data_IF_955931867707
#
_entry.id   IF_955931867707
#
_cell.length_a   1.000
_cell.length_b   1.000
_cell.length_c   1.000
_cell.angle_alpha   90.00
_cell.angle_beta   90.00
_cell.angle_gamma   90.00
#
_symmetry.space_group_name_H-M   'P 1'
#
loop_
_entity.id
_entity.type
_entity.pdbx_description
1 polymer ?
#
# COMPACT_ATOMS: atom_id res chain seq x y z
N UNK A 1 17.20 -14.63 3.05
CA UNK A 1 16.78 -13.89 1.88
C UNK A 1 16.71 -14.72 1.04
N UNK A 2 15.04 -15.17 0.62
CA UNK A 2 15.16 -16.37 -0.41
C UNK A 2 15.46 -15.51 -1.95
N UNK A 3 15.90 -16.58 -3.11
CA UNK A 3 16.21 -16.42 -4.01
C UNK A 3 15.26 -15.20 -5.12
N UNK A 4 13.91 -15.45 -4.80
CA UNK A 4 12.77 -14.45 -5.03
C UNK A 4 12.96 -13.58 -4.87
N UNK A 5 12.77 -13.24 -3.68
CA UNK A 5 13.06 -11.96 -3.36
C UNK A 5 14.33 -10.92 -3.85
N UNK A 6 15.41 -11.69 -3.96
CA UNK A 6 16.78 -11.45 -4.07
C UNK A 6 16.20 -10.89 -5.75
N UNK A 7 15.33 -12.10 -6.99
CA UNK A 7 15.40 -11.55 -7.91
C UNK A 7 14.26 -10.32 -8.16
N UNK A 8 13.08 -10.14 -7.55
CA UNK A 8 12.30 -8.91 -7.27
C UNK A 8 13.29 -7.95 -7.11
N UNK A 9 13.89 -7.84 -6.53
CA UNK A 9 14.50 -6.65 -5.82
C UNK A 9 15.62 -6.05 -7.11
N UNK A 10 16.21 -7.05 -7.34
CA UNK A 10 17.55 -6.73 -8.89
C UNK A 10 16.12 -6.29 -10.14
N UNK A 11 15.04 -6.68 -10.09
CA UNK A 11 14.35 -6.46 -11.16
C UNK A 11 13.75 -4.59 -11.07
N UNK A 12 13.25 -4.42 -9.71
CA UNK A 12 12.86 -2.88 -9.39
C UNK A 12 14.70 -1.93 -9.47
N UNK A 13 15.34 -2.23 -8.94
CA UNK A 13 16.50 -1.68 -9.32
C UNK A 13 17.05 -1.61 -10.85
N UNK A 14 16.90 -2.51 -11.56
CA UNK A 14 17.27 -2.15 -12.81
C UNK A 14 15.91 -1.22 -13.61
N UNK A 15 14.84 -1.17 -13.16
CA UNK A 15 13.95 0.05 -13.50
C UNK A 15 13.97 1.25 -12.92
N UNK A 16 15.45 1.66 -12.40
CA UNK A 16 15.77 3.07 -11.77
C UNK A 16 15.52 3.15 -9.95
N UNK A 17 15.36 2.07 -9.79
CA UNK A 17 14.63 2.53 -8.00
C UNK A 17 15.79 2.07 -7.33
N UNK A 18 15.94 2.72 -6.22
CA UNK A 18 16.93 2.79 -5.68
C UNK A 18 15.73 1.58 -4.14
N UNK A 19 16.66 0.44 -4.05
CA UNK A 19 15.78 -0.42 -3.29
C UNK A 19 16.61 -0.95 -2.16
N UNK A 20 16.84 -0.59 -0.91
CA UNK A 20 17.73 -1.17 0.27
C UNK A 20 16.72 -1.46 1.26
N UNK A 21 17.40 -3.01 1.37
CA UNK A 21 16.73 -4.14 2.25
C UNK A 21 16.86 -3.86 3.96
N UNK A 22 16.46 -3.89 4.84
CA UNK A 22 16.93 -3.31 6.26
C UNK A 22 16.66 -4.97 6.62
N UNK A 23 17.95 -5.23 7.15
CA UNK A 23 17.27 -6.51 7.92
C UNK A 23 17.22 -6.17 9.56
N UNK A 24 15.82 -6.62 9.85
CA UNK A 24 15.48 -6.54 11.42
C UNK A 24 16.16 -7.26 12.19
N UNK A 25 17.16 -7.16 13.28
CA UNK A 25 17.86 -8.11 14.01
C UNK A 25 17.04 -7.54 15.93
N UNK A 26 15.23 -8.18 15.71
CA UNK A 26 15.42 -8.09 17.16
C UNK A 26 15.27 -8.81 18.15
N UNK A 27 16.44 -8.66 19.29
CA UNK A 27 16.09 -10.19 20.47
C UNK A 27 15.09 -10.26 20.85
N UNK A 28 13.47 -10.47 20.08
CA UNK A 28 12.59 -10.40 20.65
C UNK A 28 12.04 -12.20 20.00
N UNK A 29 11.09 -12.91 20.59
CA UNK A 29 10.21 -13.99 20.22
C UNK A 29 9.67 -13.61 18.68
N UNK A 30 9.18 -14.81 17.70
CA UNK A 30 8.97 -14.19 16.44
C UNK A 30 8.01 -14.07 16.31
N UNK A 31 6.87 -14.14 17.03
CA UNK A 31 5.70 -13.50 17.18
C UNK A 31 5.22 -12.29 17.89
N UNK A 32 6.38 -11.75 18.85
CA UNK A 32 6.60 -10.24 19.06
C UNK A 32 6.97 -9.66 17.79
N UNK A 33 7.97 -10.52 17.02
CA UNK A 33 8.70 -9.41 16.15
C UNK A 33 7.54 -9.37 15.04
N UNK A 34 6.33 -9.70 14.77
CA UNK A 34 5.57 -9.74 13.68
C UNK A 34 4.14 -8.73 14.48
N UNK A 35 4.38 -8.69 15.71
CA UNK A 35 3.53 -7.83 16.17
C UNK A 35 4.17 -6.25 16.38
N UNK A 36 5.05 -6.08 17.09
CA UNK A 36 5.71 -4.90 17.85
C UNK A 36 6.71 -4.60 16.10
N UNK A 37 7.46 -5.48 15.91
CA UNK A 37 8.36 -5.26 14.57
C UNK A 37 7.88 -4.54 13.87
N UNK A 38 7.00 -4.79 13.18
CA UNK A 38 6.28 -3.68 12.23
C UNK A 38 5.84 -2.63 12.10
N UNK A 39 5.69 -2.03 13.50
CA UNK A 39 5.91 -0.40 14.20
C UNK A 39 7.12 0.17 14.33
N UNK A 40 7.91 -0.72 14.97
CA UNK A 40 9.45 -0.11 15.21
C UNK A 40 10.43 -0.11 13.63
N UNK A 41 9.84 -1.05 12.74
CA UNK A 41 10.38 -0.58 11.09
C UNK A 41 9.85 0.57 10.62
N UNK A 42 8.92 0.46 10.77
CA UNK A 42 8.05 1.72 10.20
C UNK A 42 8.60 2.99 10.66
N UNK A 43 8.55 3.36 12.48
CA UNK A 43 9.51 3.89 12.86
C UNK A 43 10.65 4.32 12.70
N UNK A 44 11.82 3.57 12.42
CA UNK A 44 13.31 3.48 12.35
C UNK A 44 13.06 4.00 10.66
N UNK A 45 12.63 3.78 9.65
CA UNK A 45 12.42 4.06 8.18
C UNK A 45 11.45 5.35 7.90
N UNK A 46 10.73 5.91 8.98
CA UNK A 46 10.78 7.24 8.93
C UNK A 46 11.95 8.42 9.49
N UNK A 47 12.18 7.70 10.35
CA UNK A 47 13.80 8.75 11.34
C UNK A 47 15.00 8.78 10.45
N UNK A 48 14.91 7.69 9.57
CA UNK A 48 15.99 7.19 8.51
C UNK A 48 16.04 8.20 7.49
N UNK A 49 14.74 8.48 6.86
CA UNK A 49 14.08 8.72 5.50
C UNK A 49 13.93 10.03 5.98
N UNK A 50 14.15 10.97 7.11
CA UNK A 50 13.26 12.38 7.19
C UNK A 50 14.62 13.28 6.63
N UNK A 51 15.65 13.29 6.70
CA UNK A 51 16.60 14.22 5.92
C UNK A 51 16.69 13.80 4.69
N UNK A 52 16.35 12.95 4.06
CA UNK A 52 16.57 12.45 2.63
C UNK A 52 15.10 12.63 1.54
N UNK A 53 14.12 12.70 2.71
CA UNK A 53 12.94 12.59 1.73
C UNK A 53 12.32 13.52 2.48
N UNK A 54 10.97 14.13 2.06
CA UNK A 54 9.92 15.46 2.27
C UNK A 54 8.66 14.50 2.93
N UNK A 55 8.29 13.49 1.85
CA UNK A 55 6.89 12.50 2.05
C UNK A 55 7.99 11.08 2.04
N UNK A 56 6.87 10.40 2.89
CA UNK A 56 7.18 9.11 3.15
C UNK A 56 5.77 8.54 2.72
N UNK A 57 5.62 7.20 2.14
CA UNK A 57 4.92 6.38 1.80
C UNK A 57 4.58 5.14 2.81
N UNK A 58 3.72 4.73 3.31
CA UNK A 58 3.63 3.80 4.09
C UNK A 58 2.56 2.73 3.37
N UNK A 59 3.30 1.67 2.80
CA UNK A 59 1.95 0.82 1.32
C UNK A 59 2.73 -1.05 1.73
N UNK A 60 1.83 -1.50 1.50
CA UNK A 60 2.25 -2.68 1.37
C UNK A 60 2.82 -3.61 0.16
N UNK A 61 3.90 -4.21 0.08
CA UNK A 61 4.25 -4.81 -1.55
C UNK A 61 3.08 -5.54 -1.88
N UNK A 62 2.16 -5.97 -1.53
CA UNK A 62 1.08 -6.46 -2.00
C UNK A 62 -0.15 -5.40 -2.24
N UNK A 63 0.14 -3.82 -2.23
CA UNK A 63 -0.94 -3.29 -2.25
C UNK A 63 -0.15 -2.26 -3.65
N UNK A 64 -1.09 -1.59 -4.59
CA UNK A 64 -0.57 -0.66 -5.06
C UNK A 64 -1.86 0.89 -4.91
N UNK A 65 -0.93 2.27 -4.75
CA UNK A 65 -1.28 3.23 -4.04
C UNK A 65 -2.08 4.32 -6.04
N UNK A 66 -2.90 4.55 -6.14
CA UNK A 66 -3.17 5.26 -7.44
C UNK A 66 -3.86 6.70 -7.11
N UNK A 67 -3.30 7.00 -7.93
CA UNK A 67 -4.22 8.41 -7.81
C UNK A 67 -5.28 8.12 -9.38
N UNK A 68 -6.12 8.82 -8.76
CA UNK A 68 -7.38 8.86 -10.34
C UNK A 68 -7.03 10.24 -10.84
N UNK A 69 -7.14 11.33 -10.26
CA UNK A 69 -7.46 12.72 -10.96
C UNK A 69 -6.30 13.25 -11.03
N UNK A 70 -4.79 12.52 -10.95
CA UNK A 70 -3.49 13.11 -11.28
C UNK A 70 -2.71 12.19 -11.84
N UNK A 71 -1.77 12.81 -12.28
CA UNK A 71 -0.32 11.87 -13.54
C UNK A 71 0.24 10.95 -12.76
N UNK A 72 0.35 11.33 -11.15
CA UNK A 72 1.64 10.37 -10.26
C UNK A 72 1.13 10.96 -9.08
N UNK A 73 1.66 10.51 -8.01
CA UNK A 73 1.49 10.82 -6.39
C UNK A 73 2.16 11.93 -5.97
N UNK A 74 3.14 12.56 -6.68
CA UNK A 74 3.80 13.78 -6.31
C UNK A 74 2.42 15.08 -6.81
N UNK A 75 2.11 15.17 -8.03
CA UNK A 75 1.15 15.71 -8.47
C UNK A 75 -0.37 15.68 -7.46
N UNK A 76 -0.37 14.30 -7.11
CA UNK A 76 -1.91 14.27 -6.78
C UNK A 76 -1.64 15.07 -4.84
N UNK A 77 -0.69 14.83 -4.78
CA UNK A 77 0.01 15.34 -2.95
C UNK A 77 -0.51 16.75 -3.50
N UNK A 78 -0.07 17.56 -4.47
CA UNK A 78 -0.06 19.09 -4.57
C UNK A 78 -1.56 19.16 -4.67
N UNK A 79 -2.88 18.50 -4.87
CA UNK A 79 -4.04 18.85 -4.77
C UNK A 79 -4.12 18.79 -3.30
N UNK A 80 -3.54 18.27 -2.42
CA UNK A 80 -4.17 18.05 -1.08
C UNK A 80 -3.84 19.53 -0.30
N UNK A 81 -2.72 20.08 -0.73
CA UNK A 81 -1.75 21.36 -0.06
C UNK A 81 -3.00 22.81 -0.32
N UNK A 82 -2.98 22.80 1.08
CA UNK A 82 -3.96 24.50 1.07
C UNK A 82 -3.18 25.64 0.63
N UNK A 83 -4.09 26.21 -0.45
CA UNK A 83 -4.08 27.19 -0.72
C UNK A 83 -3.59 28.68 -0.44
N UNK A 84 -3.78 28.78 0.97
CA UNK A 84 -3.74 29.78 2.20
C UNK A 84 -3.49 29.18 3.20
N UNK A 85 -2.46 29.83 3.83
CA UNK A 85 -1.97 29.16 5.35
C UNK A 85 -3.10 29.82 6.46
N UNK A 86 -2.71 27.92 7.31
CA UNK A 86 -2.59 28.20 8.57
C UNK A 86 -2.61 26.69 9.24
N UNK A 87 -2.99 25.74 8.46
CA UNK A 87 -2.13 24.46 8.35
C UNK A 87 -1.70 23.87 7.41
N UNK A 88 -0.75 22.69 8.18
CA UNK A 88 0.17 22.02 6.98
C UNK A 88 -0.84 20.67 6.59
N UNK A 89 -1.12 20.12 5.57
CA UNK A 89 -1.56 18.81 5.34
C UNK A 89 -0.12 17.94 5.43
N UNK A 90 -0.01 17.22 6.39
CA UNK A 90 0.92 16.36 6.37
C UNK A 90 0.89 15.11 6.86
N UNK A 91 -0.12 14.68 6.80
CA UNK A 91 -0.78 13.04 6.38
C UNK A 91 -2.11 12.91 5.76
N UNK A 92 -1.89 11.94 4.66
CA UNK A 92 -2.38 11.95 4.05
C UNK A 92 -3.34 10.19 3.95
N UNK A 93 -4.88 10.10 4.35
CA UNK A 93 -4.65 8.57 4.74
C UNK A 93 -5.62 8.64 3.46
N UNK A 94 -5.44 7.25 2.71
CA UNK A 94 -5.85 7.05 1.81
C UNK A 94 -6.60 5.06 2.57
N UNK A 95 -8.13 5.37 1.14
CA UNK A 95 -8.32 3.97 1.83
C UNK A 95 -8.34 2.88 0.80
N UNK A 96 -8.78 1.75 1.52
CA UNK A 96 -8.32 0.01 0.85
C UNK A 96 -9.28 -0.01 0.05
N UNK A 97 -9.40 -0.38 -1.54
CA UNK A 97 -9.99 -0.41 -2.39
C UNK A 97 -9.64 -2.66 -2.25
N UNK A 98 -10.59 -3.46 -1.91
CA UNK A 98 -9.82 -4.60 -2.06
C UNK A 98 -10.32 -5.55 -3.30
N UNK A 99 -9.27 -6.50 -4.24
CA UNK A 99 -9.69 -7.03 -4.86
C UNK A 99 -9.19 -8.62 -4.92
N UNK A 100 -10.39 -9.25 -4.67
CA UNK A 100 -10.04 -10.85 -4.81
C UNK A 100 -9.72 -11.50 -6.12
N UNK A 101 -8.37 -12.20 -5.79
CA UNK A 101 -8.03 -12.99 -6.55
C UNK A 101 -8.46 -14.76 -6.57
N UNK A 102 -8.99 -15.22 -7.44
CA UNK A 102 -9.53 -16.54 -8.03
C UNK A 102 -8.58 -17.57 -9.06
N UNK A 103 -8.53 -18.58 -8.80
CA UNK A 103 -7.57 -19.15 -9.04
C UNK A 103 -8.57 -20.55 -9.10
N UNK A 104 -7.66 -21.49 -10.12
CA UNK A 104 -8.15 -22.40 -10.21
C UNK A 104 -8.27 -23.93 -9.63
N UNK A 105 -7.96 -23.98 -8.42
CA UNK A 105 -7.88 -24.82 -7.71
C UNK A 105 -8.77 -24.41 -6.41
N UNK A 106 -9.37 -26.19 -5.60
CA UNK A 106 -10.00 -25.66 -4.82
C UNK A 106 -9.14 -24.95 -3.80
N UNK A 107 -9.98 -23.67 -3.24
CA UNK A 107 -9.48 -22.63 -1.66
C UNK A 107 -8.63 -23.74 -0.94
N UNK A 108 -9.17 -25.05 -0.51
CA UNK A 108 -8.64 -25.51 0.88
C UNK A 108 -7.50 -26.57 0.44
N UNK A 109 -7.01 -26.18 -1.02
CA UNK A 109 -5.71 -27.21 -1.44
C UNK A 109 -4.90 -26.18 -1.61
N UNK A 110 -4.61 -24.90 -1.50
CA UNK A 110 -4.32 -23.60 -2.06
C UNK A 110 -3.11 -23.43 -0.67
N UNK A 111 -2.10 -23.47 -0.75
CA UNK A 111 -0.92 -23.04 0.36
C UNK A 111 -1.01 -21.43 0.46
N UNK A 112 -0.67 -20.51 0.81
CA UNK A 112 -0.17 -19.45 0.94
C UNK A 112 1.08 -19.20 -0.10
N UNK A 113 2.00 -20.12 0.20
CA UNK A 113 3.81 -20.10 -0.63
C UNK A 113 3.04 -20.45 -2.06
N UNK A 114 2.11 -21.02 -2.34
CA UNK A 114 1.62 -21.37 -3.72
C UNK A 114 0.95 -20.22 -4.41
N UNK A 115 0.24 -18.73 -3.87
CA UNK A 115 -0.42 -17.88 -4.52
C UNK A 115 0.36 -17.47 -6.04
N UNK A 116 1.72 -17.19 -5.34
CA UNK A 116 2.57 -16.43 -6.36
C UNK A 116 3.06 -17.00 -7.50
N UNK A 117 2.80 -18.23 -7.74
CA UNK A 117 3.39 -19.72 -8.84
C UNK A 117 2.10 -19.87 -9.46
N UNK A 118 0.81 -19.65 -8.92
CA UNK A 118 -0.42 -19.57 -9.35
C UNK A 118 -1.03 -19.06 -10.37
N UNK A 119 -1.83 -19.53 -11.76
CA UNK A 119 -1.97 -18.76 -12.27
C UNK A 119 -3.41 -18.35 -12.28
N UNK A 120 -3.38 -16.73 -12.13
CA UNK A 120 -4.66 -15.86 -11.99
C UNK A 120 -5.97 -16.54 -12.93
N UNK A 121 -7.10 -16.51 -12.61
CA UNK A 121 -8.32 -16.75 -13.73
C UNK A 121 -8.88 -15.61 -13.49
N UNK A 122 -9.22 -14.82 -12.49
CA UNK A 122 -9.96 -13.77 -12.25
C UNK A 122 -9.82 -12.93 -10.99
N UNK A 123 -10.07 -11.49 -11.03
CA UNK A 123 -9.82 -10.22 -10.32
C UNK A 123 -11.18 -9.59 -10.54
N UNK A 124 -11.72 -9.77 -9.52
CA UNK A 124 -13.08 -8.46 -8.73
C UNK A 124 -12.68 -7.74 -8.02
N UNK A 125 -13.56 -6.47 -8.23
CA UNK A 125 -13.58 -5.62 -6.91
C UNK A 125 -14.88 -6.65 -5.98
N UNK A 126 -13.99 -6.31 -4.48
CA UNK A 126 -14.70 -7.48 -3.56
C UNK A 126 -14.90 -6.05 -2.06
N UNK A 127 -15.27 -4.99 -2.80
CA UNK A 127 -15.68 -3.52 -1.93
C UNK A 127 -14.61 -2.39 -1.38
N UNK A 128 -14.90 -1.19 -0.76
CA UNK A 128 -13.88 -0.29 -0.34
C UNK A 128 -13.86 -1.07 1.10
N UNK A 129 -12.76 -1.19 2.07
CA UNK A 129 -13.36 -1.02 3.48
C UNK A 129 -13.49 0.00 4.21
N UNK A 130 -14.86 -0.48 4.89
CA UNK A 130 -15.35 0.62 6.20
C UNK A 130 -15.11 0.92 7.32
N UNK A 131 -14.11 0.30 7.47
CA UNK A 131 -12.74 0.90 8.38
C UNK A 131 -11.91 1.89 8.17
N UNK A 132 -11.35 2.41 9.32
CA UNK A 132 -9.72 3.20 9.34
C UNK A 132 -8.98 2.51 9.40
N UNK A 133 -9.16 0.89 10.37
CA UNK A 133 -8.54 0.01 10.60
C UNK A 133 -7.81 -0.23 9.48
N UNK A 134 -8.16 -0.56 7.76
CA UNK A 134 -7.01 -0.69 6.65
C UNK A 134 -7.24 0.41 5.26
N UNK A 135 -6.81 1.30 6.43
CA UNK A 135 -6.29 2.49 5.13
C UNK A 135 -4.97 2.35 5.28
N UNK A 136 -3.98 3.02 4.26
CA UNK A 136 -2.58 2.96 4.32
C UNK A 136 -2.47 4.78 4.33
N UNK A 137 -1.13 4.82 4.23
CA UNK A 137 -1.12 6.33 4.24
C UNK A 137 0.47 7.07 3.72
N UNK A 138 0.54 8.42 3.40
CA UNK A 138 1.35 9.51 3.16
C UNK A 138 1.84 10.04 4.46
N UNK A 139 2.76 10.63 4.62
CA UNK A 139 3.11 11.32 5.41
C UNK A 139 4.18 11.67 5.30
N UNK A 140 4.43 13.73 5.98
CA UNK A 140 5.71 14.05 6.11
C UNK A 140 6.64 13.49 7.37
N UNK A 141 7.64 12.84 7.01
CA UNK A 141 8.37 12.41 8.09
C UNK A 141 9.19 13.38 9.47
N UNK A 142 9.15 14.83 8.90
CA UNK A 142 9.15 15.89 9.97
C UNK A 142 8.07 15.78 11.06
N UNK A 143 6.78 15.51 10.37
CA UNK A 143 5.48 15.51 11.73
C UNK A 143 5.16 14.38 12.07
N UNK A 144 5.89 13.50 11.96
CA UNK A 144 5.50 12.23 12.71
C UNK A 144 5.81 11.57 13.67
N UNK A 145 5.75 11.94 15.16
CA UNK A 145 6.04 11.38 15.84
C UNK A 145 5.89 10.06 16.43
N UNK A 146 4.26 9.60 16.44
CA UNK A 146 4.60 8.09 16.10
C UNK A 146 3.26 7.16 14.82
N UNK A 147 4.49 6.44 14.39
CA UNK A 147 3.59 5.75 13.20
C UNK A 147 3.03 4.44 13.59
N UNK A 148 1.73 4.28 12.93
CA UNK A 148 0.97 2.47 12.83
C UNK A 148 0.41 2.11 11.20
N UNK A 149 0.62 0.66 11.30
CA UNK A 149 0.73 0.32 10.63
C UNK A 149 -0.41 1.21 9.52
N UNK A 150 -1.34 1.11 9.73
CA UNK A 150 -2.82 1.62 8.98
C UNK A 150 -3.10 3.40 9.43
N UNK A 151 -2.16 3.76 10.20
CA UNK A 151 -2.63 5.76 10.47
C UNK A 151 -1.25 6.03 11.20
N UNK A 152 -1.26 7.46 11.22
CA UNK A 152 -0.32 8.14 11.98
C UNK A 152 -0.87 8.06 13.66
N UNK A 153 0.01 7.44 14.56
CA UNK A 153 -0.79 7.71 15.86
C UNK A 153 -0.41 8.69 16.68
N UNK A 154 0.63 9.46 16.34
CA UNK A 154 1.01 10.37 17.03
C UNK A 154 1.42 11.74 15.80
N UNK A 155 1.17 12.85 16.28
CA UNK A 155 1.64 14.00 15.37
C UNK A 155 2.49 15.33 15.85
N UNK A 156 2.90 15.61 15.00
CA UNK A 156 3.28 17.24 15.80
C UNK A 156 2.78 18.30 16.03
N UNK A 157 2.63 19.38 16.46
CA UNK A 157 1.93 20.41 17.07
C UNK A 157 1.80 20.98 15.62
N UNK A 158 0.62 21.61 15.01
CA UNK A 158 0.22 22.09 13.89
C UNK A 158 -0.04 21.71 12.47
N UNK A 159 0.13 20.01 12.70
CA UNK A 159 0.32 18.99 11.46
C UNK A 159 -1.30 18.98 11.47
N UNK A 160 -1.41 18.73 10.32
CA UNK A 160 -3.26 17.81 10.03
C UNK A 160 -3.04 16.92 8.92
N UNK A 161 -4.07 16.02 9.69
CA UNK A 161 -4.50 14.48 8.46
C UNK A 161 -5.65 14.53 7.91
N UNK A 162 -5.38 14.67 6.73
CA UNK A 162 -6.77 14.53 5.56
C UNK A 162 -7.07 12.88 5.29
N UNK A 163 -8.27 13.02 5.20
CA UNK A 163 -8.53 11.56 4.74
C UNK A 163 -9.45 12.22 2.98
N UNK A 164 -8.56 11.59 2.32
CA UNK A 164 -8.51 11.18 0.94
C UNK A 164 -9.91 10.59 0.33
N UNK A 165 -10.40 11.55 -1.09
CA UNK A 165 -11.72 10.88 -1.09
C UNK A 165 -11.50 9.53 -2.17
N UNK A 166 -11.78 8.32 -2.26
CA UNK A 166 -11.74 7.24 -3.18
C UNK A 166 -11.44 7.51 -4.92
N UNK A 167 -12.46 8.88 -4.92
CA UNK A 167 -11.83 9.43 -6.27
C UNK A 167 -11.10 10.32 -6.83
N UNK A 168 -10.08 10.51 -5.63
CA UNK A 168 -9.14 11.58 -6.04
C UNK A 168 -7.31 10.16 -5.87
N UNK A 169 -7.70 9.57 -5.21
CA UNK A 169 -6.94 8.45 -4.93
C UNK A 169 -6.90 7.47 -4.12
N UNK A 170 -6.67 6.22 -3.90
CA UNK A 170 -6.86 4.90 -3.73
C UNK A 170 -5.67 4.05 -3.85
N UNK A 171 -5.89 2.60 -2.95
CA UNK A 171 -4.83 2.11 -2.12
C UNK A 171 -5.75 0.47 -2.97
N UNK A 172 -5.18 0.00 -4.03
CA UNK A 172 -5.67 -1.08 -4.41
C UNK A 172 -4.63 -2.44 -3.72
N UNK A 173 -5.70 -3.15 -2.85
CA UNK A 173 -5.37 -4.32 -2.09
C UNK A 173 -5.53 -5.58 -2.65
N UNK A 174 -4.51 -6.18 -3.23
CA UNK A 174 -5.20 -7.38 -3.48
C UNK A 174 -4.96 -9.18 -2.56
N UNK A 175 -6.59 -9.77 -2.50
CA UNK A 175 -6.02 -10.43 -1.67
C UNK A 175 -6.62 -11.65 -1.77
N UNK A 176 -6.46 -13.08 -1.07
CA UNK A 176 -6.84 -14.15 -1.87
C UNK A 176 -8.43 -14.45 -1.18
N UNK A 177 -9.78 -14.71 -1.60
CA UNK A 177 -10.73 -15.43 -1.84
C UNK A 177 -11.37 -16.30 -1.97
N UNK A 178 -11.85 -17.29 -0.62
CA UNK A 178 -11.81 -18.22 -1.03
C UNK A 178 -13.58 -18.18 -0.98
N UNK A 179 -14.37 -19.49 -1.74
CA UNK A 179 -15.58 -18.90 -1.86
C UNK A 179 -16.60 -18.00 -3.31
N UNK A 180 -16.17 -17.91 -4.15
CA UNK A 180 -16.75 -16.67 -4.85
C UNK A 180 -17.21 -18.00 -5.88
N UNK A 181 -18.37 -18.49 -5.57
CA UNK A 181 -18.87 -19.91 -6.45
C UNK A 181 -19.52 -18.79 -7.75
N UNK A 182 -19.53 -18.23 -8.73
CA UNK A 182 -19.91 -17.34 -9.39
C UNK A 182 -19.68 -18.54 -11.00
N UNK A 183 -20.98 -18.91 -11.79
CA UNK A 183 -21.17 -19.05 -12.95
C UNK A 183 -20.30 -17.75 -13.72
N UNK A 184 -19.56 -18.38 -14.72
CA UNK A 184 -18.81 -17.89 -15.77
C UNK A 184 -19.28 -17.55 -16.50
N UNK A 185 -20.09 -16.52 -16.14
CA UNK A 185 -20.91 -15.60 -17.89
C UNK A 185 -19.44 -15.17 -18.15
N UNK A 186 -18.95 -15.84 -19.51
CA UNK A 186 -17.96 -14.92 -20.64
C UNK A 186 -18.38 -13.65 -21.09
N UNK A 187 -17.61 -12.17 -20.72
CA UNK A 187 -18.01 -11.12 -21.61
C UNK A 187 -16.71 -10.48 -22.05
N UNK A 188 -16.54 -10.22 -23.29
CA UNK A 188 -15.52 -9.89 -23.86
C UNK A 188 -15.25 -8.15 -23.37
N UNK A 189 -14.12 -7.63 -23.03
CA UNK A 189 -14.15 -6.21 -22.43
C UNK A 189 -13.53 -5.39 -23.52
N UNK A 190 -13.78 -4.59 -24.64
CA UNK A 190 -13.26 -4.53 -25.50
C UNK A 190 -12.74 -2.99 -25.20
N UNK A 191 -11.43 -2.74 -24.81
CA UNK A 191 -10.70 -1.48 -24.60
C UNK A 191 -10.38 -0.41 -25.92
N UNK A 192 -11.25 0.23 -26.25
CA UNK A 192 -10.82 1.37 -27.27
C UNK A 192 -9.60 2.04 -26.68
N UNK A 193 -8.82 2.40 -27.43
CA UNK A 193 -7.60 3.36 -26.81
C UNK A 193 -8.31 4.64 -27.11
N UNK A 194 -8.25 5.87 -26.32
CA UNK A 194 -8.07 7.05 -26.93
C UNK A 194 -7.75 7.54 -27.99
N UNK A 195 -7.43 7.92 -29.30
CA UNK A 195 -7.16 8.39 -30.83
C UNK A 195 -6.23 9.47 -29.53
N UNK A 196 -5.02 9.52 -29.65
CA UNK A 196 -3.87 11.16 -29.62
C UNK A 196 -4.99 11.89 -30.89
#
# INVERSE_FOLDING_TARGET
>A
MSDDLRALIARIQWAGVDVRVMPFKLPVPKEQVYQNGQREALHECILRSVLTSEWFLNVDLDELMLPITSTDLHAQIETFQPKKNDCNVDVIVVRNRRFCFEYGAKASSIRKGDLPLMTRLYSHYAGTARTRAWAKYMARGRSVMRADIHYVRELGSHSEVIHAKPKEIVVNHYTFCCHVNRTLDYGVVLWKRPSL
#
